data_IF_867565547021
#
_entry.id   IF_867565547021
#
_cell.length_a   1.000
_cell.length_b   1.000
_cell.length_c   1.000
_cell.angle_alpha   90.00
_cell.angle_beta   90.00
_cell.angle_gamma   90.00
#
_symmetry.space_group_name_H-M   'P 1'
#
loop_
_entity.id
_entity.type
_entity.pdbx_description
1 polymer ?
#
# COMPACT_ATOMS: atom_id res chain seq x y z
N UNK A 1 20.28 34.15 -57.52
CA UNK A 1 19.26 32.98 -56.92
C UNK A 1 20.37 32.18 -56.04
N UNK A 2 20.47 32.07 -55.10
CA UNK A 2 21.11 31.46 -53.82
C UNK A 2 21.67 32.42 -53.12
N UNK A 3 22.10 32.84 -51.65
CA UNK A 3 21.15 31.87 -50.49
C UNK A 3 20.12 32.61 -49.27
N UNK A 4 19.26 33.08 -49.97
CA UNK A 4 18.25 32.94 -48.53
C UNK A 4 17.85 32.07 -47.71
N UNK A 5 18.78 30.91 -48.04
CA UNK A 5 18.55 29.54 -46.95
C UNK A 5 18.99 29.42 -45.71
N UNK A 6 20.20 30.53 -44.88
CA UNK A 6 20.53 30.06 -43.64
C UNK A 6 19.85 30.67 -42.64
N UNK A 7 18.78 31.35 -42.72
CA UNK A 7 18.09 32.00 -41.77
C UNK A 7 17.08 31.11 -41.29
N UNK A 8 16.54 30.02 -41.38
CA UNK A 8 15.32 29.19 -41.65
C UNK A 8 15.84 27.65 -40.56
N UNK A 9 16.46 27.61 -39.72
CA UNK A 9 17.18 26.19 -39.37
C UNK A 9 17.39 26.36 -37.74
N UNK A 10 16.94 27.59 -37.02
CA UNK A 10 17.06 28.01 -35.68
C UNK A 10 15.85 27.66 -34.59
N UNK A 11 15.26 26.67 -35.23
CA UNK A 11 14.06 27.26 -34.41
C UNK A 11 13.14 25.78 -34.32
N UNK A 12 13.81 24.60 -34.11
CA UNK A 12 13.77 23.42 -33.69
C UNK A 12 14.71 22.45 -33.20
N UNK A 13 14.48 23.05 -31.54
CA UNK A 13 15.83 22.33 -31.10
C UNK A 13 15.36 22.53 -29.58
N UNK A 14 14.55 22.62 -29.06
CA UNK A 14 14.09 23.28 -27.68
C UNK A 14 12.87 22.44 -27.06
N UNK A 15 12.86 21.97 -27.62
CA UNK A 15 11.04 20.88 -26.88
C UNK A 15 11.61 19.61 -26.56
N UNK A 16 12.55 18.72 -26.30
CA UNK A 16 12.78 17.57 -26.11
C UNK A 16 14.00 17.06 -25.04
N UNK A 17 13.83 18.34 -23.95
CA UNK A 17 14.79 18.20 -22.84
C UNK A 17 13.67 18.28 -21.31
N UNK A 18 12.28 18.76 -21.40
CA UNK A 18 12.00 19.57 -20.03
C UNK A 18 11.22 18.32 -18.99
N UNK A 19 11.39 17.01 -19.48
CA UNK A 19 10.17 16.12 -18.74
C UNK A 19 11.08 15.21 -17.90
N UNK A 20 11.85 15.20 -17.08
CA UNK A 20 12.82 14.08 -16.23
C UNK A 20 13.00 14.43 -15.01
N UNK A 21 11.71 15.19 -14.41
CA UNK A 21 11.88 15.54 -13.14
C UNK A 21 11.23 14.99 -11.70
N UNK A 22 10.04 14.12 -12.84
CA UNK A 22 9.47 13.15 -11.83
C UNK A 22 9.90 11.48 -11.40
N UNK A 23 10.12 11.36 -10.10
CA UNK A 23 10.43 9.61 -10.03
C UNK A 23 12.02 9.63 -9.56
N UNK A 24 12.94 10.90 -8.92
CA UNK A 24 13.65 10.61 -7.74
C UNK A 24 12.87 10.17 -6.20
N UNK A 25 12.79 8.77 -6.07
CA UNK A 25 11.24 8.23 -5.21
C UNK A 25 12.69 8.26 -3.70
N UNK A 26 12.02 8.70 -3.06
CA UNK A 26 12.87 9.60 -1.80
C UNK A 26 13.57 7.56 -1.06
N UNK A 27 14.73 7.15 -1.18
CA UNK A 27 15.38 5.97 -0.93
C UNK A 27 15.05 6.40 0.74
N UNK A 28 13.84 5.55 1.16
CA UNK A 28 13.41 5.46 2.01
C UNK A 28 14.22 4.68 3.23
N UNK A 29 15.08 5.32 3.81
CA UNK A 29 16.24 4.15 4.65
C UNK A 29 15.30 4.11 6.10
N UNK A 30 14.15 4.33 5.94
CA UNK A 30 13.51 4.28 7.48
C UNK A 30 12.53 3.05 7.52
N UNK A 31 12.48 2.31 8.64
CA UNK A 31 11.32 1.20 8.60
C UNK A 31 9.86 2.05 8.79
N UNK A 32 9.19 1.79 7.76
CA UNK A 32 7.72 2.18 7.35
C UNK A 32 6.54 1.18 7.38
N UNK A 33 5.28 1.70 7.43
CA UNK A 33 4.55 1.24 7.74
C UNK A 33 3.50 1.40 6.20
N UNK A 34 2.88 0.18 5.53
CA UNK A 34 1.82 0.55 4.54
C UNK A 34 0.63 -0.76 5.01
N UNK A 35 -0.20 0.56 5.20
CA UNK A 35 -1.72 0.24 5.75
C UNK A 35 -2.57 -0.44 4.82
N UNK A 36 -3.13 -1.99 3.85
CA UNK A 36 -4.14 -2.22 2.67
C UNK A 36 -4.86 -0.95 3.10
N UNK A 37 -5.80 -0.50 4.09
CA UNK A 37 -7.04 0.36 3.70
C UNK A 37 -6.96 0.98 5.18
N UNK A 38 -7.29 2.86 5.28
CA UNK A 38 -7.34 3.52 6.76
C UNK A 38 -8.31 3.53 7.37
N UNK A 39 -9.78 2.71 6.72
CA UNK A 39 -10.94 2.69 7.01
C UNK A 39 -11.01 3.01 8.56
N UNK A 40 -11.70 3.61 9.17
CA UNK A 40 -12.39 3.75 10.37
C UNK A 40 -13.17 1.37 10.75
N UNK A 41 -12.91 1.20 11.98
CA UNK A 41 -13.25 -0.12 11.89
C UNK A 41 -12.97 -1.64 11.03
N UNK A 42 -12.28 -1.05 9.45
CA UNK A 42 -12.17 -1.84 8.85
C UNK A 42 -11.00 -3.14 9.17
N UNK A 43 -10.72 -4.19 8.56
CA UNK A 43 -9.69 -5.02 9.20
C UNK A 43 -8.63 -4.76 7.83
N UNK A 44 -7.45 -3.99 8.12
CA UNK A 44 -6.06 -3.90 7.32
C UNK A 44 -5.15 -4.42 7.79
N UNK A 45 -4.26 -5.26 6.36
CA UNK A 45 -3.13 -5.66 6.23
C UNK A 45 -2.28 -4.71 6.61
N UNK A 46 -1.39 -4.59 7.82
CA UNK A 46 0.01 -3.88 8.63
C UNK A 46 0.60 -4.36 7.89
N UNK A 47 1.25 -3.93 6.75
CA UNK A 47 2.44 -4.21 5.91
C UNK A 47 3.75 -3.33 6.67
N UNK A 48 5.27 -3.53 7.70
CA UNK A 48 5.75 -3.38 8.00
C UNK A 48 7.34 -3.12 7.20
N UNK A 49 7.85 -2.61 6.44
CA UNK A 49 9.05 -3.20 5.69
C UNK A 49 10.59 -2.36 6.37
N UNK A 50 11.30 -3.02 6.51
CA UNK A 50 12.91 -3.14 6.73
C UNK A 50 13.67 -3.21 5.70
N UNK A 51 14.00 -2.13 5.56
CA UNK A 51 14.73 -1.92 4.15
C UNK A 51 16.13 -2.12 4.15
N UNK A 52 16.93 -2.37 4.84
CA UNK A 52 18.23 -2.50 5.37
C UNK A 52 18.97 -3.18 6.53
N UNK A 53 19.98 -3.33 6.89
CA UNK A 53 20.62 -3.84 7.76
C UNK A 53 21.20 -3.01 9.05
N UNK A 54 21.15 -2.76 10.45
CA UNK A 54 21.54 -1.57 10.82
C UNK A 54 22.99 -1.63 10.85
N UNK A 55 23.85 -0.31 10.41
CA UNK A 55 25.36 0.25 10.01
C UNK A 55 25.49 -1.21 9.08
N UNK A 56 25.04 -1.61 8.01
CA UNK A 56 25.85 -2.74 7.09
C UNK A 56 25.65 -4.27 8.22
N UNK A 57 25.26 -4.56 8.76
CA UNK A 57 25.01 -5.54 9.94
C UNK A 57 23.57 -6.12 9.52
N UNK A 58 23.55 -7.42 9.39
CA UNK A 58 22.22 -8.02 8.94
C UNK A 58 21.58 -7.91 10.06
N UNK A 59 20.04 -8.06 9.74
CA UNK A 59 18.37 -7.73 10.84
C UNK A 59 18.52 -9.46 11.18
N UNK A 60 18.80 -9.24 13.00
CA UNK A 60 18.28 -10.82 13.28
C UNK A 60 16.99 -10.77 14.47
N UNK A 61 16.28 -9.61 14.41
CA UNK A 61 15.04 -9.53 15.27
C UNK A 61 14.62 -7.92 15.05
N UNK A 62 13.14 -8.11 14.79
CA UNK A 62 12.04 -7.07 14.63
C UNK A 62 10.95 -7.29 15.44
N UNK A 63 10.72 -6.22 16.26
CA UNK A 63 10.31 -6.13 17.52
C UNK A 63 9.14 -4.75 16.71
N UNK A 64 7.71 -5.05 17.18
CA UNK A 64 6.60 -4.12 16.64
C UNK A 64 5.96 -3.92 18.39
N UNK A 65 5.84 -2.76 18.98
CA UNK A 65 5.25 -2.39 19.77
C UNK A 65 3.58 -2.61 18.96
N UNK A 66 2.14 -2.89 19.89
CA UNK A 66 1.45 -2.86 19.27
C UNK A 66 0.72 -1.78 19.74
N UNK A 67 0.08 -0.85 19.79
CA UNK A 67 -1.04 0.15 20.43
C UNK A 67 -2.10 -0.84 20.95
N UNK A 68 -2.24 0.06 22.01
CA UNK A 68 -3.02 0.10 23.23
C UNK A 68 -4.87 -0.04 22.62
N UNK A 69 -5.25 0.28 21.54
CA UNK A 69 -5.87 0.86 20.23
C UNK A 69 -6.46 -0.58 20.31
N UNK A 70 -5.97 -1.52 20.04
CA UNK A 70 -5.51 -3.32 19.51
C UNK A 70 -6.08 -3.75 20.48
N UNK A 71 -7.23 -4.94 20.52
CA UNK A 71 -7.66 -6.00 21.32
C UNK A 71 -6.70 -6.97 20.58
N UNK A 72 -7.21 -7.26 19.48
CA UNK A 72 -6.37 -8.19 18.75
C UNK A 72 -5.45 -7.86 17.61
N UNK A 73 -4.18 -8.99 16.63
CA UNK A 73 -3.49 -8.97 15.70
C UNK A 73 -3.10 -10.58 15.84
N UNK A 74 -3.33 -10.38 14.23
CA UNK A 74 -2.79 -11.91 13.29
C UNK A 74 -1.65 -11.29 12.52
N UNK A 75 -0.36 -11.87 13.39
CA UNK A 75 0.93 -11.70 12.14
C UNK A 75 0.77 -12.71 11.19
N UNK A 76 1.03 -12.36 10.27
CA UNK A 76 1.60 -13.35 8.99
C UNK A 76 3.00 -14.31 9.16
N UNK A 77 3.16 -15.34 9.51
CA UNK A 77 4.37 -16.25 9.36
C UNK A 77 5.08 -16.18 7.99
N UNK A 78 6.13 -15.76 8.62
CA UNK A 78 7.28 -15.86 6.99
C UNK A 78 8.29 -16.72 7.07
N UNK A 79 8.45 -17.39 5.66
CA UNK A 79 9.21 -18.39 5.87
C UNK A 79 10.83 -18.61 6.68
N UNK A 80 11.26 -17.11 6.66
CA UNK A 80 12.73 -16.93 7.11
C UNK A 80 12.43 -16.66 8.88
N UNK A 81 11.64 -16.36 9.44
CA UNK A 81 10.94 -16.03 10.47
C UNK A 81 10.27 -16.98 11.67
N UNK A 82 10.70 -16.65 12.70
CA UNK A 82 10.08 -17.15 13.76
C UNK A 82 9.17 -16.51 14.32
N UNK A 83 7.67 -15.90 14.53
CA UNK A 83 7.12 -14.99 15.05
C UNK A 83 6.27 -15.68 15.83
N UNK A 84 6.92 -14.49 17.42
CA UNK A 84 5.86 -14.60 18.35
C UNK A 84 4.63 -13.34 18.59
N UNK A 85 3.64 -13.67 19.15
CA UNK A 85 3.01 -12.92 20.44
C UNK A 85 3.26 -12.26 21.84
N UNK A 86 3.78 -11.39 22.32
CA UNK A 86 3.67 -11.23 23.44
C UNK A 86 2.92 -10.55 24.37
N UNK A 87 2.61 -11.26 24.80
CA UNK A 87 0.81 -10.68 25.47
C UNK A 87 1.50 -9.63 27.07
N UNK A 88 0.38 -8.72 26.78
CA UNK A 88 0.20 -7.60 28.02
C UNK A 88 -1.06 -7.79 28.53
N UNK A 89 -1.19 -7.53 29.85
CA UNK A 89 -2.12 -7.61 30.80
C UNK A 89 -3.01 -5.99 30.43
N UNK A 90 -4.63 -5.77 30.17
CA UNK A 90 -4.94 -4.77 29.99
C UNK A 90 -5.72 -4.50 31.20
N UNK A 91 -5.70 -2.89 31.21
CA UNK A 91 -5.85 -2.27 32.39
C UNK A 91 -7.14 -2.47 32.98
N UNK A 92 -8.22 -2.41 31.76
CA UNK A 92 -9.60 -3.07 32.46
C UNK A 92 -10.23 -4.14 31.00
N UNK A 93 -10.37 -5.54 32.04
CA UNK A 93 -10.93 -5.97 30.67
C UNK A 93 -11.76 -5.87 29.59
N UNK A 94 -11.90 -6.61 28.93
CA UNK A 94 -13.04 -6.40 27.70
C UNK A 94 -13.39 -7.51 27.35
N UNK A 95 -14.27 -7.15 26.24
CA UNK A 95 -15.50 -8.52 26.04
C UNK A 95 -15.38 -8.94 24.43
N UNK A 96 -14.68 -9.77 24.18
CA UNK A 96 -14.56 -10.65 22.66
C UNK A 96 -16.23 -9.90 22.30
N UNK A 97 -15.83 -10.19 20.72
CA UNK A 97 -17.36 -10.74 19.69
C UNK A 97 -18.28 -12.27 20.32
N UNK A 98 -17.72 -12.52 21.39
CA UNK A 98 -18.45 -14.09 22.23
C UNK A 98 -18.87 -13.77 23.38
N UNK A 99 -18.64 -12.67 23.93
CA UNK A 99 -18.68 -12.25 25.07
C UNK A 99 -18.23 -12.43 26.17
N UNK A 100 -16.74 -13.06 25.54
CA UNK A 100 -15.68 -14.08 27.04
C UNK A 100 -15.18 -12.39 27.50
N UNK A 101 -14.57 -12.72 28.76
CA UNK A 101 -13.54 -11.36 29.26
C UNK A 101 -12.10 -11.80 28.96
N UNK A 102 -11.52 -10.46 28.25
CA UNK A 102 -10.63 -10.92 27.93
C UNK A 102 -9.77 -9.79 28.93
N UNK A 103 -8.81 -10.43 29.50
CA UNK A 103 -8.13 -10.09 30.76
C UNK A 103 -6.41 -9.26 29.94
N UNK A 104 -5.77 -10.21 28.64
CA UNK A 104 -4.45 -9.76 28.55
C UNK A 104 -4.97 -9.41 26.92
N UNK A 105 -3.62 -8.71 25.92
CA UNK A 105 -3.97 -7.80 24.63
C UNK A 105 -2.42 -8.55 24.01
N UNK A 106 -2.41 -8.42 22.47
CA UNK A 106 -1.46 -8.55 22.33
C UNK A 106 -0.44 -7.00 22.05
N UNK A 107 0.65 -7.06 23.66
CA UNK A 107 1.17 -5.95 23.06
C UNK A 107 2.64 -5.30 22.51
N UNK A 108 2.98 -6.64 22.07
CA UNK A 108 4.37 -6.32 20.55
C UNK A 108 3.98 -8.07 20.04
N UNK A 109 4.33 -7.61 18.94
CA UNK A 109 4.96 -8.57 17.81
C UNK A 109 6.68 -8.87 17.19
N UNK A 110 6.72 -9.97 17.43
CA UNK A 110 8.69 -10.10 17.20
C UNK A 110 8.89 -11.12 16.77
N UNK A 111 9.50 -10.85 15.35
CA UNK A 111 9.59 -11.97 14.26
C UNK A 111 11.37 -12.04 14.97
N UNK A 112 11.40 -13.28 15.20
CA UNK A 112 13.26 -13.42 14.84
C UNK A 112 13.84 -14.76 13.66
N UNK A 113 14.73 -13.99 13.25
CA UNK A 113 15.63 -14.29 11.88
C UNK A 113 15.67 -15.89 12.24
N UNK A 114 15.34 -17.04 11.36
CA UNK A 114 16.49 -18.06 11.67
C UNK A 114 17.73 -18.51 10.90
N UNK A 115 17.61 -16.89 9.84
CA UNK A 115 19.62 -17.00 8.98
C UNK A 115 19.07 -15.13 9.12
N UNK A 116 19.99 -14.45 9.45
CA UNK A 116 19.99 -13.16 9.31
C UNK A 116 19.69 -12.82 8.06
N UNK A 117 18.98 -11.49 8.15
CA UNK A 117 18.50 -10.65 6.95
C UNK A 117 19.83 -9.97 6.42
N UNK A 118 20.93 -10.17 5.44
CA UNK A 118 21.81 -9.47 4.92
C UNK A 118 21.69 -8.15 4.64
N UNK A 119 22.09 -7.31 4.98
CA UNK A 119 22.20 -5.68 4.60
C UNK A 119 22.07 -5.67 2.97
N UNK A 120 21.26 -4.34 2.42
CA UNK A 120 21.28 -4.69 1.24
C UNK A 120 20.05 -5.54 0.41
N UNK A 121 19.59 -6.60 1.54
CA UNK A 121 18.37 -7.27 1.09
C UNK A 121 16.87 -6.37 2.37
N UNK A 122 15.47 -6.11 1.70
CA UNK A 122 14.63 -6.20 2.15
C UNK A 122 13.33 -7.18 3.12
N UNK A 123 12.78 -6.94 3.61
CA UNK A 123 11.67 -8.17 3.66
C UNK A 123 10.80 -6.98 4.23
N UNK A 124 9.61 -7.79 4.42
CA UNK A 124 8.39 -7.53 5.09
C UNK A 124 7.41 -8.31 5.59
N UNK A 125 7.02 -7.47 6.89
CA UNK A 125 6.08 -8.43 8.58
C UNK A 125 4.56 -7.63 8.11
N UNK A 126 4.00 -8.14 8.11
CA UNK A 126 2.51 -8.30 7.67
C UNK A 126 1.78 -8.60 8.84
N UNK A 127 0.79 -7.79 9.44
CA UNK A 127 -0.16 -7.61 10.66
C UNK A 127 -1.21 -7.62 10.52
N UNK A 128 -2.33 -8.64 10.52
CA UNK A 128 -3.54 -8.12 10.02
C UNK A 128 -4.26 -7.50 11.24
N UNK A 129 -5.05 -6.42 11.40
CA UNK A 129 -5.95 -6.22 12.65
C UNK A 129 -7.36 -5.27 12.39
N UNK A 130 -8.16 -4.94 12.65
CA UNK A 130 -9.23 -4.06 12.87
C UNK A 130 -8.86 -3.12 13.59
N UNK A 131 -8.52 -1.92 12.20
CA UNK A 131 -8.82 -0.33 12.81
C UNK A 131 -9.76 -0.02 14.15
N UNK A 132 -9.13 0.89 14.90
CA UNK A 132 -10.20 1.69 15.74
C UNK A 132 -10.79 2.14 15.00
N UNK A 133 -12.22 2.74 15.38
CA UNK A 133 -13.38 3.43 15.42
C UNK A 133 -13.10 5.03 14.90
N UNK A 134 -12.16 5.62 16.02
CA UNK A 134 -12.19 6.70 15.69
C UNK A 134 -11.44 7.49 14.82
N UNK A 135 -12.22 8.10 14.05
CA UNK A 135 -11.43 8.95 12.65
C UNK A 135 -10.37 10.15 13.17
N UNK A 136 -9.16 10.23 12.35
CA UNK A 136 -7.94 10.98 12.51
C UNK A 136 -7.26 10.37 13.79
N UNK A 137 -7.51 9.38 14.44
CA UNK A 137 -6.22 8.62 15.37
C UNK A 137 -4.88 8.33 14.58
N UNK A 138 -3.81 8.72 15.78
CA UNK A 138 -2.95 8.36 15.47
C UNK A 138 -2.56 7.15 16.02
N UNK A 139 -1.98 6.00 14.94
CA UNK A 139 -1.48 4.60 15.03
C UNK A 139 -0.05 4.39 15.33
N UNK A 140 0.50 4.80 16.19
CA UNK A 140 2.51 4.66 16.85
C UNK A 140 2.87 3.47 16.74
N UNK A 141 3.45 2.57 15.67
CA UNK A 141 3.97 1.45 16.33
C UNK A 141 5.36 1.34 16.37
N UNK A 142 5.80 1.80 17.51
CA UNK A 142 7.60 1.57 17.81
C UNK A 142 7.87 0.58 17.16
N UNK A 143 8.88 0.64 16.74
CA UNK A 143 9.77 -0.79 15.93
C UNK A 143 11.08 -0.56 16.30
N UNK A 144 11.77 -1.81 16.63
CA UNK A 144 13.01 -2.04 17.10
C UNK A 144 13.65 -3.24 16.30
N UNK A 145 14.58 -2.63 15.73
CA UNK A 145 15.44 -3.22 14.50
C UNK A 145 16.49 -3.69 15.37
N UNK A 146 17.07 -4.99 15.60
CA UNK A 146 18.33 -5.66 16.45
C UNK A 146 18.79 -6.05 15.28
N UNK A 147 20.25 -5.80 15.17
CA UNK A 147 20.99 -6.40 13.82
C UNK A 147 22.18 -8.04 14.34
N UNK A 148 22.99 -8.26 14.18
CA UNK A 148 24.14 -8.80 14.74
C UNK A 148 25.31 -7.98 15.47
N UNK A 149 24.98 -6.59 14.78
CA UNK A 149 25.69 -5.54 15.02
C UNK A 149 24.81 -4.71 15.63
N UNK A 150 24.60 -4.04 16.91
CA UNK A 150 23.98 -3.12 17.53
C UNK A 150 22.42 -3.15 16.68
N UNK A 151 21.54 -2.32 17.00
CA UNK A 151 20.07 -1.90 16.63
C UNK A 151 19.61 -0.72 16.41
N UNK A 152 18.64 -0.42 15.58
CA UNK A 152 18.12 0.64 15.56
C UNK A 152 16.38 1.13 16.38
N UNK A 153 16.12 1.97 17.17
CA UNK A 153 15.09 2.26 17.27
C UNK A 153 14.12 3.11 16.60
N UNK A 154 13.46 2.73 15.84
CA UNK A 154 12.53 3.46 15.03
C UNK A 154 10.85 3.51 16.07
N UNK A 155 11.35 4.65 17.29
CA UNK A 155 10.54 5.16 18.17
C UNK A 155 10.40 6.59 18.32
N UNK A 156 10.53 7.27 17.19
CA UNK A 156 10.51 8.73 17.45
C UNK A 156 9.51 9.14 16.88
N UNK A 157 8.56 10.03 17.65
CA UNK A 157 7.05 10.46 17.28
C UNK A 157 7.19 12.50 16.66
N UNK A 158 6.80 12.48 15.59
CA UNK A 158 7.37 14.18 15.79
C UNK A 158 6.67 15.33 17.03
N UNK A 159 7.30 16.21 16.98
CA UNK A 159 6.92 17.51 17.90
C UNK A 159 5.88 17.89 17.39
N UNK A 160 4.93 19.18 17.83
CA UNK A 160 4.33 20.20 17.10
C UNK A 160 4.98 20.39 15.89
N UNK A 161 4.84 21.01 14.82
CA UNK A 161 5.04 21.30 13.22
C UNK A 161 6.29 20.77 13.18
N UNK A 162 6.75 19.52 13.34
CA UNK A 162 7.76 18.65 12.36
C UNK A 162 7.01 17.70 12.13
N UNK A 163 7.45 17.22 10.86
CA UNK A 163 6.83 15.66 10.18
C UNK A 163 8.01 14.79 10.56
N UNK A 164 7.47 13.82 10.04
CA UNK A 164 8.16 12.03 10.04
C UNK A 164 9.67 12.38 9.51
N UNK A 165 9.87 13.03 8.57
CA UNK A 165 11.15 13.36 8.03
C UNK A 165 11.94 14.37 8.61
N UNK A 166 11.47 14.80 9.56
CA UNK A 166 12.50 15.60 10.41
C UNK A 166 13.21 14.76 11.44
N UNK A 167 12.86 13.66 11.44
CA UNK A 167 13.37 12.21 12.46
C UNK A 167 14.71 11.28 11.73
N UNK A 168 15.71 11.17 12.58
CA UNK A 168 16.25 10.11 12.11
C UNK A 168 15.62 8.94 12.60
N UNK A 169 14.85 8.30 13.39
CA UNK A 169 14.21 7.20 13.76
C UNK A 169 12.66 7.45 13.79
N UNK A 170 11.80 7.58 12.98
CA UNK A 170 10.40 7.85 13.47
C UNK A 170 9.68 6.87 13.51
N UNK A 171 9.31 6.70 13.93
CA UNK A 171 8.19 5.16 14.51
C UNK A 171 7.04 5.21 13.13
N UNK A 172 7.10 4.22 12.83
CA UNK A 172 5.88 3.67 11.61
C UNK A 172 4.77 4.44 12.22
N UNK A 173 3.70 5.15 11.63
CA UNK A 173 2.72 5.61 12.02
C UNK A 173 1.53 5.65 10.67
N UNK A 174 0.06 5.38 11.60
CA UNK A 174 -0.96 5.27 10.82
C UNK A 174 -2.30 6.49 11.21
N UNK A 175 -2.79 7.31 10.23
CA UNK A 175 -3.84 7.79 10.42
C UNK A 175 -5.23 6.89 10.19
N UNK A 176 -5.85 7.00 11.30
CA UNK A 176 -7.43 6.43 10.81
C UNK A 176 -8.20 7.93 9.68
N UNK A 177 -8.28 7.04 8.69
CA UNK A 177 -9.36 8.05 8.05
C UNK A 177 -10.99 7.61 7.96
N UNK A 178 -11.84 8.60 7.57
CA UNK A 178 -13.09 7.76 7.99
C UNK A 178 -13.66 6.80 6.50
N UNK A 179 -14.40 5.75 7.05
CA UNK A 179 -14.70 4.58 6.44
C UNK A 179 -15.75 5.83 5.07
N UNK A 180 -15.33 5.47 3.61
CA UNK A 180 -16.34 5.63 2.55
C UNK A 180 -17.45 5.20 2.99
N UNK A 181 -18.66 5.49 3.01
CA UNK A 181 -20.07 5.36 2.56
C UNK A 181 -20.03 4.26 0.95
N UNK A 182 -20.22 2.90 1.39
CA UNK A 182 -20.35 2.16 0.40
C UNK A 182 -21.76 2.76 -0.57
N UNK A 183 -22.12 3.31 -1.55
CA UNK A 183 -23.39 3.54 -1.95
C UNK A 183 -24.25 2.62 -1.92
N UNK A 184 -25.02 2.75 -0.71
CA UNK A 184 -26.40 1.33 -0.65
C UNK A 184 -26.68 1.08 -1.96
N UNK A 185 -26.96 -0.13 -2.34
CA UNK A 185 -27.36 -0.33 -3.39
C UNK A 185 -28.45 -0.73 -3.38
N UNK A 186 -29.06 0.69 -3.50
CA UNK A 186 -30.75 0.52 -4.18
C UNK A 186 -31.08 -0.81 -4.95
N UNK A 187 -31.70 -1.47 -4.13
CA UNK A 187 -32.61 -3.01 -4.49
C UNK A 187 -32.92 -2.48 -5.90
N UNK A 188 -32.75 -2.79 -7.27
CA UNK A 188 -33.25 -2.37 -8.79
C UNK A 188 -35.20 -2.86 -8.12
N UNK A 189 -35.76 -1.66 -8.00
CA UNK A 189 -37.24 -1.82 -8.36
C UNK A 189 -37.40 -2.64 -9.14
N UNK A 190 -37.85 -4.33 -9.40
CA UNK A 190 -38.20 -4.83 -10.40
C UNK A 190 -39.04 -4.70 -11.41
N UNK A 191 -38.66 -3.66 -12.33
CA UNK A 191 -39.47 -3.60 -13.60
C UNK A 191 -40.23 -4.65 -14.33
N UNK A 192 -41.47 -5.29 -13.75
CA UNK A 192 -42.09 -5.65 -14.84
C UNK A 192 -41.83 -5.51 -15.68
N UNK A 193 -40.93 -6.37 -16.65
CA UNK A 193 -40.48 -6.78 -18.00
C UNK A 193 -41.84 -7.75 -18.82
N UNK A 194 -42.61 -7.14 -19.68
CA UNK A 194 -43.50 -7.69 -20.12
C UNK A 194 -42.92 -9.03 -20.95
N UNK A 195 -42.34 -9.69 -21.02
CA UNK A 195 -41.99 -10.48 -22.42
C UNK A 195 -42.78 -10.04 -23.91
N UNK A 196 -42.48 -9.51 -24.65
CA UNK A 196 -42.83 -9.72 -26.19
C UNK A 196 -41.35 -9.73 -27.35
N UNK A 197 -41.69 -11.07 -27.38
CA UNK A 197 -40.66 -11.35 -28.48
C UNK A 197 -40.66 -10.77 -29.60
N UNK A 198 -39.41 -10.34 -30.06
CA UNK A 198 -38.47 -10.16 -31.67
C UNK A 198 -37.64 -8.93 -31.21
N UNK A 199 -36.56 -10.15 -31.61
CA UNK A 199 -35.09 -9.31 -31.84
C UNK A 199 -34.96 -8.08 -32.83
N UNK A 200 -35.12 -6.43 -32.61
CA UNK A 200 -34.87 -5.46 -33.12
C UNK A 200 -33.97 -5.63 -34.21
N UNK A 201 -34.05 -5.32 -35.49
CA UNK A 201 -33.40 -5.05 -36.52
C UNK A 201 -32.12 -4.21 -36.45
N UNK A 202 -32.23 -3.62 -35.43
CA UNK A 202 -31.08 -2.58 -35.67
C UNK A 202 -29.70 -3.30 -34.72
N UNK A 203 -30.13 -4.82 -34.43
CA UNK A 203 -28.42 -5.31 -34.16
C UNK A 203 -28.04 -5.89 -35.06
N UNK A 204 -28.57 -6.32 -36.40
CA UNK A 204 -27.90 -6.97 -37.44
C UNK A 204 -26.62 -5.75 -38.24
N UNK A 205 -26.99 -4.34 -38.19
CA UNK A 205 -26.65 -3.44 -38.55
C UNK A 205 -25.55 -3.05 -37.59
N UNK A 206 -25.57 -3.05 -36.66
CA UNK A 206 -24.44 -3.13 -35.72
C UNK A 206 -23.39 -4.04 -35.97
N UNK A 207 -23.67 -5.15 -36.57
CA UNK A 207 -22.23 -6.57 -36.83
C UNK A 207 -22.35 -6.41 -37.74
N UNK A 208 -22.76 -5.69 -39.04
CA UNK A 208 -21.87 -5.65 -39.75
C UNK A 208 -20.95 -4.40 -40.23
N UNK A 209 -21.29 -3.30 -39.67
CA UNK A 209 -20.66 -1.83 -39.02
C UNK A 209 -19.30 -2.90 -38.13
N UNK A 210 -19.62 -3.37 -37.48
CA UNK A 210 -17.89 -4.30 -36.55
C UNK A 210 -16.78 -4.85 -37.81
N UNK A 211 -17.42 -5.84 -38.29
CA UNK A 211 -16.75 -6.36 -39.34
C UNK A 211 -16.14 -5.68 -40.33
N UNK A 212 -17.10 -4.58 -41.04
CA UNK A 212 -16.31 -4.08 -41.85
C UNK A 212 -14.97 -3.43 -41.01
N UNK A 213 -15.13 -2.42 -40.11
CA UNK A 213 -14.14 -1.75 -39.20
C UNK A 213 -12.83 -2.85 -38.99
N UNK A 214 -12.66 -4.38 -38.60
CA UNK A 214 -11.87 -5.07 -38.62
C UNK A 214 -11.02 -5.41 -39.65
N UNK A 215 -11.86 -5.19 -40.69
CA UNK A 215 -10.88 -5.63 -42.56
C UNK A 215 -10.36 -4.46 -42.56
N UNK A 216 -10.14 -3.19 -42.34
CA UNK A 216 -9.57 -1.90 -42.56
C UNK A 216 -8.57 -1.66 -41.65
N UNK A 217 -8.69 -2.20 -40.69
CA UNK A 217 -7.80 -2.34 -39.79
C UNK A 217 -6.48 -3.07 -40.26
N UNK A 218 -6.58 -4.40 -39.94
CA UNK A 218 -6.05 -5.44 -40.83
C UNK A 218 -5.36 -5.19 -41.86
N UNK A 219 -5.91 -4.49 -43.05
CA UNK A 219 -5.09 -3.98 -43.86
C UNK A 219 -4.09 -2.77 -44.04
N UNK A 220 -4.60 -2.25 -42.89
CA UNK A 220 -3.12 -0.90 -42.38
C UNK A 220 -1.64 -1.42 -41.72
N UNK A 221 -2.32 -2.88 -40.43
CA UNK A 221 -1.12 -3.28 -39.81
C UNK A 221 -0.64 -4.47 -41.10
N UNK A 222 -0.91 -4.62 -42.19
CA UNK A 222 -0.17 -5.52 -43.34
C UNK A 222 0.72 -4.17 -44.08
N UNK A 223 0.35 -3.22 -44.49
CA UNK A 223 0.92 -2.16 -45.09
C UNK A 223 2.24 -1.61 -44.15
N UNK A 224 2.18 -1.33 -42.78
CA UNK A 224 3.50 -0.59 -42.16
C UNK A 224 4.60 -1.58 -41.65
N UNK A 225 4.18 -3.19 -41.50
CA UNK A 225 5.27 -4.12 -41.75
C UNK A 225 6.24 -4.07 -43.12
N UNK A 226 5.74 -3.63 -44.01
CA UNK A 226 6.52 -3.70 -45.22
C UNK A 226 7.32 -2.53 -45.88
N UNK A 227 7.15 -1.66 -45.15
CA UNK A 227 7.69 -0.20 -45.50
C UNK A 227 8.75 -0.17 -43.99
#
# INVERSE_FOLDING_TARGET
MLNSALRRTAAIGCVAGGLLLFGAGTASAHVGVKPSTTAAGAYSVLTFAVPHGCDGSGTTKVSIKIPEQFASVTPTVNPNWQVQKVMTKLATPIKDSHGNEVTERVGEVVYTAKTPLPDGYRDTFEIQAKLPEKVGESLVFPTVQTCEKGETAWVEVPKDGKSADDLEAPAPTVVVTAAEEEPVAVKPVAATTSSSDGVPAVTWVALAIGVAGLAAGGAALVRTRKS
#
